data_IF_564660296409
#
_entry.id   IF_564660296409
#
_cell.length_a   1.000
_cell.length_b   1.000
_cell.length_c   1.000
_cell.angle_alpha   90.00
_cell.angle_beta   90.00
_cell.angle_gamma   90.00
#
_symmetry.space_group_name_H-M   'P 1'
#
loop_
_entity.id
_entity.type
_entity.pdbx_description
1 polymer ?
#
# COMPACT_ATOMS: atom_id res chain seq x y z
N UNK A 1 22.80 10.05 -6.37
CA UNK A 1 21.68 9.58 -5.88
C UNK A 1 21.16 8.66 -6.83
N UNK A 2 21.25 7.17 -6.33
CA UNK A 2 20.92 6.18 -7.46
C UNK A 2 20.01 5.51 -6.46
N UNK A 3 19.12 5.18 -6.30
CA UNK A 3 17.94 4.02 -5.57
C UNK A 3 19.29 2.59 -6.77
N UNK A 4 19.29 2.09 -5.25
CA UNK A 4 20.01 0.45 -5.76
C UNK A 4 18.72 -0.45 -5.19
N UNK A 5 18.52 -1.62 -5.99
CA UNK A 5 17.70 -2.07 -5.96
C UNK A 5 18.72 -3.31 -4.61
N UNK A 6 17.93 -3.80 -3.74
CA UNK A 6 18.02 -4.79 -2.64
C UNK A 6 17.97 -6.06 -2.53
N UNK A 7 16.78 -6.08 -3.76
CA UNK A 7 16.03 -7.52 -4.03
C UNK A 7 16.64 -7.95 -5.36
N UNK A 8 16.99 -10.09 -4.85
CA UNK A 8 17.50 -10.53 -6.19
C UNK A 8 15.96 -10.80 -6.11
N UNK A 9 16.29 -10.50 -7.83
CA UNK A 9 14.93 -11.17 -8.64
C UNK A 9 14.96 -12.72 -8.55
N UNK A 10 15.85 -13.67 -8.18
CA UNK A 10 15.59 -14.62 -8.18
C UNK A 10 15.49 -15.34 -6.94
N UNK A 11 15.47 -14.36 -5.61
CA UNK A 11 15.26 -14.72 -4.22
C UNK A 11 13.51 -14.38 -4.01
N UNK A 12 12.96 -15.25 -3.51
CA UNK A 12 11.70 -14.79 -2.99
C UNK A 12 11.96 -13.45 -2.15
N UNK A 13 10.68 -12.46 -1.76
CA UNK A 13 10.96 -11.17 -1.77
C UNK A 13 10.47 -11.54 -0.25
N UNK A 14 11.31 -11.07 1.19
CA UNK A 14 10.84 -11.91 2.37
C UNK A 14 10.06 -9.78 3.10
N UNK A 15 8.73 -10.26 3.29
CA UNK A 15 7.84 -9.39 3.72
C UNK A 15 7.60 -9.90 5.21
N UNK A 16 8.06 -8.94 6.01
CA UNK A 16 7.39 -9.27 7.78
C UNK A 16 6.40 -8.92 7.68
N UNK A 17 5.47 -9.80 8.08
CA UNK A 17 3.86 -9.44 8.64
C UNK A 17 4.19 -9.26 10.08
N UNK A 18 3.21 -7.94 10.67
CA UNK A 18 3.51 -8.03 11.83
C UNK A 18 1.18 -7.80 12.19
N UNK A 19 1.06 -8.00 13.55
CA UNK A 19 -0.59 -8.41 13.54
C UNK A 19 -0.84 -8.14 15.07
N UNK A 20 -1.52 -7.25 15.10
CA UNK A 20 -2.21 -6.96 16.71
C UNK A 20 -3.14 -5.95 16.67
N UNK A 21 -3.90 -5.55 17.75
CA UNK A 21 -5.48 -4.95 17.98
C UNK A 21 -6.45 -5.30 16.56
N UNK A 22 -6.35 -6.03 16.50
CA UNK A 22 -6.87 -5.88 14.65
C UNK A 22 -6.14 -4.71 13.74
N UNK A 23 -5.11 -4.48 13.79
CA UNK A 23 -3.88 -4.29 12.87
C UNK A 23 -3.56 -5.26 11.88
N UNK A 24 -3.50 -4.91 10.97
CA UNK A 24 -1.94 -6.03 9.88
C UNK A 24 -1.16 -4.64 9.09
N UNK A 25 0.36 -4.85 9.46
CA UNK A 25 1.41 -4.23 8.77
C UNK A 25 1.99 -5.46 8.18
N UNK A 26 2.11 -4.96 6.86
CA UNK A 26 3.51 -5.50 5.57
C UNK A 26 4.31 -4.67 5.38
N UNK A 27 5.55 -4.90 5.50
CA UNK A 27 6.67 -4.56 5.43
C UNK A 27 7.60 -4.88 4.52
N UNK A 28 8.20 -4.66 3.28
CA UNK A 28 9.24 -5.37 2.51
C UNK A 28 10.53 -4.18 2.47
N UNK A 29 11.30 -4.19 2.98
CA UNK A 29 12.71 -4.05 2.29
C UNK A 29 12.94 -4.21 0.72
N UNK A 30 13.40 -2.70 -0.14
CA UNK A 30 13.40 -2.62 -1.01
C UNK A 30 14.89 -2.34 -1.84
N UNK A 31 15.61 -1.83 -1.01
CA UNK A 31 17.01 -1.68 -1.31
C UNK A 31 17.26 -0.42 -0.75
N UNK A 32 18.73 0.34 -0.78
CA UNK A 32 18.73 2.12 -0.56
C UNK A 32 19.28 3.03 -1.47
N UNK A 33 19.19 3.75 -0.35
CA UNK A 33 19.97 5.03 -1.72
C UNK A 33 21.75 5.44 -1.48
N UNK A 34 22.05 5.11 -2.50
CA UNK A 34 23.78 5.19 -2.55
C UNK A 34 24.44 6.25 -1.93
N UNK A 35 23.80 7.42 -1.82
CA UNK A 35 24.30 8.55 -1.28
C UNK A 35 24.04 8.69 0.30
N UNK A 36 23.01 8.46 0.68
CA UNK A 36 22.54 9.11 1.98
C UNK A 36 22.61 7.11 3.21
N UNK A 37 23.04 6.17 2.24
CA UNK A 37 23.04 4.82 2.53
C UNK A 37 21.29 4.71 3.31
N UNK A 38 20.40 5.63 3.31
CA UNK A 38 19.26 5.20 3.89
C UNK A 38 18.34 4.11 3.48
N UNK A 39 17.80 2.88 4.02
CA UNK A 39 17.63 1.89 3.65
C UNK A 39 15.82 2.09 3.15
N UNK A 40 15.60 1.68 2.18
CA UNK A 40 14.09 1.93 1.65
C UNK A 40 13.40 0.74 1.53
N UNK A 41 12.63 1.10 2.26
CA UNK A 41 10.90 -0.10 2.53
C UNK A 41 10.12 0.27 1.82
N UNK A 42 8.93 -0.79 1.33
CA UNK A 42 7.65 -0.41 1.10
C UNK A 42 6.67 -0.98 2.82
N UNK A 43 6.12 0.23 2.84
CA UNK A 43 4.70 -0.14 4.11
C UNK A 43 3.25 -0.32 3.65
N UNK A 44 2.50 -0.91 3.63
CA UNK A 44 1.32 -1.40 3.58
C UNK A 44 0.70 -1.64 5.05
N UNK A 45 -0.22 -1.05 5.00
CA UNK A 45 -1.17 -1.20 6.41
C UNK A 45 -2.53 -1.53 6.19
N UNK A 46 -3.70 -2.78 6.93
CA UNK A 46 -4.88 -2.73 7.10
C UNK A 46 -5.24 -1.80 8.70
N UNK A 47 -5.45 -0.79 8.67
CA UNK A 47 -5.55 -0.47 10.03
C UNK A 47 -7.01 -0.11 10.71
N UNK A 48 -7.28 -0.55 11.82
CA UNK A 48 -8.82 -0.82 12.39
C UNK A 48 -9.11 1.06 12.29
N UNK A 49 -10.68 1.31 11.76
CA UNK A 49 -11.74 2.77 12.16
C UNK A 49 -12.66 2.24 13.39
N UNK A 50 -12.54 3.54 14.03
CA UNK A 50 -14.06 3.40 14.75
C UNK A 50 -15.43 2.87 14.18
N UNK A 51 -15.75 1.61 14.57
CA UNK A 51 -17.01 1.03 14.18
C UNK A 51 -16.64 -0.17 13.52
N UNK A 52 -15.22 -0.69 13.12
CA UNK A 52 -14.71 -2.22 12.98
C UNK A 52 -14.54 -2.29 11.65
N UNK A 53 -15.13 -1.27 10.89
CA UNK A 53 -14.31 -0.77 9.39
C UNK A 53 -12.38 -0.61 9.91
N UNK A 54 -11.87 -0.73 8.33
CA UNK A 54 -10.47 -0.95 8.44
C UNK A 54 -9.86 0.20 7.17
N UNK A 55 -8.94 1.03 7.36
CA UNK A 55 -8.39 1.96 6.87
C UNK A 55 -7.33 0.61 5.47
N UNK A 56 -6.94 1.17 4.33
CA UNK A 56 -6.05 0.31 3.54
C UNK A 56 -4.95 1.65 3.16
N UNK A 57 -3.62 1.78 4.00
CA UNK A 57 -2.43 2.67 3.52
C UNK A 57 -1.40 2.17 3.34
N UNK A 58 -0.76 2.95 2.35
CA UNK A 58 0.69 2.31 2.08
C UNK A 58 1.23 3.94 1.83
N UNK A 59 2.79 3.35 2.17
CA UNK A 59 4.27 4.44 2.23
C UNK A 59 5.11 3.66 1.85
N UNK A 60 5.96 5.18 0.93
CA UNK A 60 7.75 4.16 0.97
C UNK A 60 8.28 4.34 2.21
N UNK A 61 9.06 4.30 3.10
CA UNK A 61 9.67 3.87 3.99
C UNK A 61 11.19 4.66 3.79
N UNK A 62 11.97 5.48 3.76
CA UNK A 62 13.56 5.35 3.72
C UNK A 62 14.22 5.55 5.40
N UNK A 63 14.64 4.75 6.15
CA UNK A 63 15.33 4.63 6.97
C UNK A 63 16.64 5.31 7.58
N UNK A 64 16.74 6.16 7.72
CA UNK A 64 18.60 6.43 8.42
C UNK A 64 19.34 5.17 9.13
N UNK A 65 20.21 4.89 8.90
CA UNK A 65 20.49 3.88 10.08
C UNK A 65 21.85 4.17 10.77
N UNK A 66 22.06 5.36 11.02
CA UNK A 66 22.83 5.96 11.77
C UNK A 66 21.87 6.80 12.65
N UNK A 67 20.84 7.68 12.50
CA UNK A 67 20.18 8.70 13.65
C UNK A 67 18.84 7.71 14.00
N UNK A 68 18.70 6.88 13.24
CA UNK A 68 17.13 6.13 13.12
C UNK A 68 15.91 6.81 13.16
N UNK A 69 16.72 7.89 12.29
CA UNK A 69 15.07 8.64 11.66
C UNK A 69 14.42 7.88 10.64
N UNK A 70 13.04 8.34 10.54
CA UNK A 70 12.50 7.96 9.22
C UNK A 70 11.81 8.74 8.32
N UNK A 71 11.76 8.49 7.49
CA UNK A 71 10.82 9.48 6.42
C UNK A 71 9.91 8.98 5.26
N UNK A 72 8.84 9.34 5.51
CA UNK A 72 7.17 8.78 4.68
C UNK A 72 7.24 9.38 3.57
N UNK A 73 7.47 8.78 1.97
CA UNK A 73 6.54 8.89 0.85
C UNK A 73 5.42 9.12 0.93
N UNK A 74 4.29 9.53 0.98
CA UNK A 74 2.89 9.19 0.83
C UNK A 74 2.58 9.52 -1.08
N UNK A 75 3.22 9.81 -1.82
CA UNK A 75 3.06 10.40 -2.73
C UNK A 75 4.50 10.25 -4.12
N UNK A 76 4.03 9.70 -5.06
CA UNK A 76 4.33 9.50 -6.36
C UNK A 76 5.57 11.14 -6.75
N UNK A 77 5.29 12.18 -6.25
CA UNK A 77 5.72 13.11 -6.54
C UNK A 77 7.21 13.41 -5.73
N UNK A 78 7.22 12.82 -4.32
CA UNK A 78 8.29 12.85 -3.92
C UNK A 78 9.15 11.76 -3.85
N UNK A 79 8.78 10.73 -4.87
CA UNK A 79 9.99 9.44 -5.03
C UNK A 79 10.01 9.39 -6.36
N UNK A 80 9.84 10.94 -7.23
CA UNK A 80 9.71 10.59 -8.50
C UNK A 80 11.35 10.76 -9.22
N UNK A 81 12.46 10.90 -7.87
CA UNK A 81 13.75 11.55 -8.04
C UNK A 81 14.61 10.12 -7.61
N UNK A 82 13.96 9.49 -6.70
CA UNK A 82 14.63 8.11 -6.32
C UNK A 82 14.68 7.15 -7.27
N UNK A 83 12.76 7.45 -7.70
CA UNK A 83 12.75 5.97 -8.64
C UNK A 83 12.65 6.43 -10.32
N UNK A 84 13.04 5.37 -10.91
CA UNK A 84 12.87 5.60 -12.39
C UNK A 84 11.20 4.32 -12.76
N UNK A 85 11.28 4.94 -13.88
CA UNK A 85 10.00 4.52 -14.72
C UNK A 85 9.60 2.58 -13.88
N UNK A 86 10.76 2.23 -14.53
CA UNK A 86 10.85 -0.05 -14.01
C UNK A 86 10.60 0.26 -12.59
N UNK A 87 11.38 1.24 -11.69
CA UNK A 87 11.37 0.94 -10.25
C UNK A 87 9.98 1.32 -9.57
N UNK A 88 9.45 2.47 -10.15
CA UNK A 88 7.96 2.68 -9.79
C UNK A 88 6.95 1.40 -10.52
N UNK A 89 7.26 0.80 -11.33
CA UNK A 89 6.72 -0.36 -11.36
C UNK A 89 6.45 -1.51 -10.53
N UNK A 90 7.71 -2.09 -10.67
CA UNK A 90 8.08 -3.27 -9.29
C UNK A 90 7.57 -2.94 -8.15
N UNK A 91 7.99 -1.56 -7.70
CA UNK A 91 7.80 -0.69 -6.30
C UNK A 91 5.77 -1.26 -6.00
N UNK A 92 4.86 -0.70 -7.47
CA UNK A 92 3.73 -0.91 -7.35
C UNK A 92 3.17 -2.48 -7.43
N UNK A 93 4.04 -3.28 -8.45
CA UNK A 93 3.71 -4.85 -7.67
C UNK A 93 3.92 -5.09 -6.34
N UNK A 94 5.00 -4.67 -5.85
CA UNK A 94 5.36 -4.90 -4.39
C UNK A 94 4.05 -4.61 -3.08
N UNK A 95 3.46 -3.35 -3.36
CA UNK A 95 2.66 -2.65 -2.62
C UNK A 95 1.58 -4.02 -2.78
N UNK A 96 0.75 -4.43 -4.34
CA UNK A 96 0.05 -4.90 -4.50
C UNK A 96 0.01 -6.43 -3.72
N UNK A 97 1.59 -7.48 -3.99
CA UNK A 97 1.61 -8.12 -3.18
C UNK A 97 1.28 -8.33 -1.93
N UNK A 98 1.78 -7.18 -0.92
CA UNK A 98 1.76 -6.70 0.45
C UNK A 98 0.13 -6.32 0.78
N UNK A 99 -0.40 -6.11 0.02
CA UNK A 99 -1.97 -5.84 0.11
C UNK A 99 -2.60 -7.20 0.46
N UNK A 100 -2.17 -8.23 -1.04
CA UNK A 100 -2.98 -9.39 -0.99
C UNK A 100 -2.66 -10.11 0.44
N UNK A 101 -1.56 -10.26 0.72
CA UNK A 101 -0.56 -11.24 2.18
C UNK A 101 -2.08 -10.63 3.11
N UNK A 102 -1.82 -9.45 3.71
CA UNK A 102 -2.46 -8.78 5.05
C UNK A 102 -4.46 -9.30 4.52
N UNK A 103 -4.85 -9.00 3.06
CA UNK A 103 -6.19 -9.70 2.66
C UNK A 103 -6.63 -10.91 3.15
N UNK A 104 -5.34 -11.43 2.94
CA UNK A 104 -5.42 -13.18 3.00
C UNK A 104 -5.36 -13.81 4.45
N UNK A 105 -4.89 -13.11 5.75
CA UNK A 105 -4.91 -12.97 7.21
C UNK A 105 -6.16 -12.16 7.60
N UNK A 106 -6.11 -11.14 7.26
CA UNK A 106 -7.12 -10.25 8.23
C UNK A 106 -8.80 -10.39 7.43
N UNK A 107 -8.92 -10.61 6.13
CA UNK A 107 -10.18 -10.98 5.65
C UNK A 107 -11.48 -9.56 6.06
N UNK A 108 -10.73 -8.17 6.19
CA UNK A 108 -11.60 -7.21 6.37
C UNK A 108 -13.24 -7.09 6.31
N UNK A 109 -14.21 -6.98 6.51
CA UNK A 109 -15.42 -6.94 6.50
C UNK A 109 -15.84 -5.62 5.09
N UNK A 110 -14.91 -4.47 5.40
CA UNK A 110 -15.30 -3.12 4.89
C UNK A 110 -14.29 -2.79 5.30
N UNK A 111 -13.14 -2.52 3.91
CA UNK A 111 -12.27 -1.08 3.94
C UNK A 111 -12.06 0.18 3.06
N UNK A 112 -11.94 1.47 3.50
CA UNK A 112 -11.67 2.40 2.94
C UNK A 112 -10.33 2.94 2.78
N UNK A 113 -10.20 3.45 1.63
CA UNK A 113 -8.93 3.73 0.86
C UNK A 113 -8.90 5.18 0.29
N UNK A 114 -7.91 6.27 1.01
CA UNK A 114 -8.12 7.71 0.76
C UNK A 114 -6.78 7.99 -0.38
N UNK A 115 -6.80 8.67 -1.19
CA UNK A 115 -5.59 9.70 -1.50
C UNK A 115 -4.77 10.24 -0.41
N UNK A 116 -3.52 10.40 -0.17
CA UNK A 116 -3.21 11.16 0.53
C UNK A 116 -3.17 12.86 0.32
N UNK A 117 -2.42 13.15 -0.76
CA UNK A 117 -3.23 14.67 -1.41
C UNK A 117 -4.55 15.11 -1.85
N UNK A 118 -4.83 15.89 -1.88
CA UNK A 118 -6.08 16.19 -2.74
C UNK A 118 -5.87 16.84 -4.11
N UNK A 119 -7.70 16.59 -4.79
CA UNK A 119 -7.48 16.96 -6.34
C UNK A 119 -6.08 16.60 -7.37
N UNK A 120 -5.50 15.27 -6.75
CA UNK A 120 -4.82 14.36 -7.72
C UNK A 120 -5.21 14.26 -9.07
N UNK A 121 -4.42 14.34 -10.45
CA UNK A 121 -4.31 14.22 -11.81
C UNK A 121 -5.10 12.96 -11.83
N UNK A 122 -5.85 12.47 -12.78
CA UNK A 122 -6.58 11.51 -12.98
C UNK A 122 -4.90 10.12 -13.34
N UNK A 123 -3.87 10.61 -13.99
CA UNK A 123 -2.91 9.70 -13.91
C UNK A 123 -1.55 9.82 -12.78
N UNK A 124 -2.17 10.22 -12.03
CA UNK A 124 -1.99 9.63 -10.25
C UNK A 124 -2.43 9.15 -9.93
N UNK A 125 -4.23 8.71 -9.94
CA UNK A 125 -4.76 7.60 -9.46
C UNK A 125 -4.77 6.62 -10.37
N UNK A 126 -4.37 6.13 -10.99
CA UNK A 126 -4.12 5.10 -11.90
C UNK A 126 -3.34 4.18 -10.50
N UNK A 127 -2.76 3.87 -9.80
CA UNK A 127 -1.61 3.40 -9.02
C UNK A 127 -2.74 2.99 -7.90
N UNK A 128 -3.62 3.49 -7.49
CA UNK A 128 -5.17 3.50 -6.50
C UNK A 128 -5.84 2.41 -7.45
N UNK A 129 -6.36 2.48 -8.71
CA UNK A 129 -6.98 1.73 -8.96
C UNK A 129 -6.36 0.45 -9.35
N UNK A 130 -4.77 -0.04 -9.84
CA UNK A 130 -4.02 -0.68 -9.80
C UNK A 130 -4.37 -1.67 -8.45
N UNK A 131 -4.17 -1.29 -7.44
CA UNK A 131 -4.14 -1.76 -5.62
C UNK A 131 -5.54 -2.00 -5.53
N UNK A 132 -6.83 -1.03 -5.89
CA UNK A 132 -8.03 -1.78 -5.40
C UNK A 132 -8.49 -2.92 -6.90
N UNK A 133 -7.81 -3.12 -7.63
CA UNK A 133 -7.67 -4.14 -8.55
C UNK A 133 -7.49 -5.33 -7.43
N UNK A 134 -6.54 -5.35 -6.62
CA UNK A 134 -6.41 -6.65 -5.33
C UNK A 134 -7.50 -6.82 -4.41
N UNK A 135 -8.10 -6.10 -4.37
CA UNK A 135 -8.95 -5.82 -3.64
C UNK A 135 -10.39 -7.12 -4.40
N UNK A 136 -10.73 -6.33 -5.43
CA UNK A 136 -11.74 -6.86 -6.52
C UNK A 136 -11.20 -8.46 -6.68
N UNK A 137 -10.28 -8.55 -7.10
CA UNK A 137 -9.70 -10.20 -7.02
C UNK A 137 -9.77 -11.07 -5.75
N UNK A 138 -9.20 -10.02 -4.53
CA UNK A 138 -9.79 -11.23 -3.14
C UNK A 138 -11.97 -11.10 -2.73
N UNK A 139 -12.30 -10.83 -3.81
CA UNK A 139 -13.73 -11.13 -3.72
C UNK A 139 -14.50 -9.94 -3.22
N UNK A 140 -14.01 -8.43 -2.93
CA UNK A 140 -14.50 -7.67 -2.75
C UNK A 140 -15.27 -7.02 -3.82
N UNK A 141 -16.36 -6.26 -3.44
CA UNK A 141 -17.00 -5.19 -4.16
C UNK A 141 -16.67 -3.44 -4.25
N UNK A 142 -15.58 -3.41 -5.14
CA UNK A 142 -14.63 -1.79 -4.67
C UNK A 142 -15.66 -0.81 -5.74
N UNK A 143 -16.15 0.04 -5.06
CA UNK A 143 -16.97 1.33 -5.57
C UNK A 143 -15.87 2.59 -4.42
N UNK A 144 -16.14 3.96 -5.63
CA UNK A 144 -15.58 4.90 -5.59
C UNK A 144 -16.90 5.71 -4.92
N UNK A 145 -16.56 6.24 -3.73
CA UNK A 145 -17.44 7.20 -2.60
C UNK A 145 -17.30 8.38 -3.41
N UNK A 146 -17.75 9.44 -3.04
CA UNK A 146 -17.85 11.33 -3.14
C UNK A 146 -16.58 11.64 -2.20
N UNK A 147 -15.76 12.33 -3.25
CA UNK A 147 -14.78 13.07 -2.93
C UNK A 147 -14.95 13.66 -1.46
N UNK A 148 -13.95 13.68 -0.68
CA UNK A 148 -13.84 14.65 0.73
C UNK A 148 -12.65 15.51 0.43
N UNK A 149 -12.84 16.47 0.87
CA UNK A 149 -12.16 17.60 0.37
C UNK A 149 -11.07 17.56 -0.80
N UNK A 150 -11.63 17.16 -1.75
CA UNK A 150 -10.96 16.71 -3.07
C UNK A 150 -9.92 15.46 -2.98
N UNK A 151 -9.41 14.78 -1.81
CA UNK A 151 -9.25 13.46 -1.83
C UNK A 151 -10.35 12.57 -2.34
N UNK A 152 -9.44 11.75 -2.89
CA UNK A 152 -10.56 10.23 -3.67
C UNK A 152 -10.49 9.37 -2.35
N UNK A 153 -11.96 8.72 -2.39
CA UNK A 153 -11.94 7.68 -1.65
C UNK A 153 -12.62 6.71 -1.88
N UNK A 154 -11.89 5.19 -1.72
CA UNK A 154 -12.81 3.73 -2.46
C UNK A 154 -13.23 3.44 -1.41
N UNK A 155 -14.07 2.32 -1.48
CA UNK A 155 -14.92 1.44 -0.35
C UNK A 155 -14.92 0.52 -0.95
N UNK A 156 -13.83 -0.92 -0.27
CA UNK A 156 -14.13 -2.24 -0.87
C UNK A 156 -15.06 -2.76 0.52
N UNK A 157 -16.14 -3.18 -0.37
CA UNK A 157 -16.92 -4.21 1.08
C UNK A 157 -16.89 -5.97 0.60
N UNK A 158 -16.66 -6.78 1.35
CA UNK A 158 -16.82 -7.72 1.10
C UNK A 158 -17.93 -8.87 0.94
N UNK A 159 -18.23 -9.50 -0.23
CA UNK A 159 -19.27 -9.62 -0.98
C UNK A 159 -19.67 -10.77 0.06
N UNK A 160 -21.15 -10.48 0.84
CA UNK A 160 -21.84 -11.34 1.94
C UNK A 160 -22.22 -12.16 0.58
N UNK A 161 -21.77 -13.45 0.96
CA UNK A 161 -23.07 -14.69 0.24
C UNK A 161 -24.00 -14.57 0.25
N UNK A 162 -25.36 -14.03 -0.49
CA UNK A 162 -26.21 -13.49 -0.44
C UNK A 162 -26.99 -15.10 0.41
N UNK A 163 -27.67 -14.93 1.52
CA UNK A 163 -27.60 -16.39 2.31
C UNK A 163 -29.15 -16.47 1.27
N UNK A 164 -28.99 -17.25 0.44
CA UNK A 164 -30.02 -18.17 -0.52
C UNK A 164 -31.19 -18.92 0.15
N UNK A 165 -32.26 -17.63 0.63
CA UNK A 165 -33.39 -18.44 1.39
C UNK A 165 -33.95 -19.42 0.55
N UNK A 166 -33.40 -20.58 1.24
CA UNK A 166 -34.26 -21.75 0.31
C UNK A 166 -35.83 -22.13 1.01
#
# INVERSE_FOLDING_TARGET
MAFVWGIDPSQEMSAQLTFGNNEGIAQAAIGYDDTTEDTISVFVALSPLAGGDYEHVFAIIAADPQTAGEYQYWDGAETKNLFNQEDRESVLKIICGLTQALLAELTPPKVYHYTHEPNLPAKALSKHQVVMGVFRNNGYEVRLAQPHHGQQCWIAEMRSEATVAT
#
